data_IF_734591862904
#
_entry.id   IF_734591862904
#
_cell.length_a   1.000
_cell.length_b   1.000
_cell.length_c   1.000
_cell.angle_alpha   90.00
_cell.angle_beta   90.00
_cell.angle_gamma   90.00
#
_symmetry.space_group_name_H-M   'P 1'
#
loop_
_entity.id
_entity.type
_entity.pdbx_description
1 polymer ?
#
# COMPACT_ATOMS: atom_id res chain seq x y z
N UNK A 1 -6.25 7.60 2.17
CA UNK A 1 -5.39 6.83 1.58
C UNK A 1 -4.57 7.42 0.58
N UNK A 2 -2.86 6.99 1.17
CA UNK A 2 -1.88 7.42 0.17
C UNK A 2 -1.84 6.74 -0.90
N UNK A 3 -1.30 7.02 -2.04
CA UNK A 3 -0.78 5.22 -3.12
C UNK A 3 0.45 6.07 -3.65
N UNK A 4 1.54 5.51 -3.81
CA UNK A 4 3.21 5.72 -4.52
C UNK A 4 3.42 4.19 -5.09
N UNK A 5 4.70 4.75 -5.92
CA UNK A 5 4.91 4.11 -6.53
C UNK A 5 6.54 3.82 -6.63
N UNK A 6 7.46 3.12 -6.36
CA UNK A 6 8.28 2.62 -6.20
C UNK A 6 9.23 1.53 -7.23
N UNK A 7 10.22 2.10 -7.95
CA UNK A 7 10.71 0.95 -8.92
C UNK A 7 12.36 0.31 -8.71
N UNK A 8 12.98 -0.69 -9.06
CA UNK A 8 14.07 -1.45 -9.12
C UNK A 8 14.04 -2.17 -10.28
N UNK A 9 15.87 -2.13 -10.50
CA UNK A 9 16.22 -2.16 -11.63
C UNK A 9 17.47 -2.96 -11.38
N UNK A 10 17.21 -4.16 -12.46
CA UNK A 10 18.85 -5.05 -11.95
C UNK A 10 18.56 -5.82 -13.34
N UNK A 11 20.15 -6.07 -13.91
CA UNK A 11 20.23 -7.25 -15.01
C UNK A 11 19.17 -7.10 -16.13
N UNK A 12 18.93 -5.59 -16.65
CA UNK A 12 18.25 -4.99 -17.56
C UNK A 12 16.39 -5.34 -17.63
N UNK A 13 16.20 -6.20 -16.09
CA UNK A 13 15.01 -5.97 -15.62
C UNK A 13 14.59 -5.00 -14.38
N UNK A 14 13.29 -4.44 -15.13
CA UNK A 14 12.63 -3.17 -14.67
C UNK A 14 11.00 -3.64 -13.63
N UNK A 15 11.08 -3.54 -12.43
CA UNK A 15 10.24 -3.83 -11.32
C UNK A 15 9.76 -2.85 -11.14
N UNK A 16 7.92 -3.12 -10.29
CA UNK A 16 7.85 -1.98 -10.05
C UNK A 16 6.71 -2.16 -8.60
N UNK A 17 6.80 -1.63 -7.60
CA UNK A 17 6.22 -1.81 -6.29
C UNK A 17 5.17 -0.50 -6.43
N UNK A 18 3.86 -0.93 -6.17
CA UNK A 18 2.99 0.12 -5.90
C UNK A 18 2.52 -0.05 -4.02
N UNK A 19 2.79 0.96 -3.15
CA UNK A 19 2.64 0.87 -2.09
C UNK A 19 1.00 2.17 -1.32
N UNK A 20 0.50 1.60 -0.46
CA UNK A 20 -0.63 2.57 -0.27
C UNK A 20 -0.65 2.73 1.60
N UNK A 21 -0.66 3.50 1.62
CA UNK A 21 -0.60 3.99 3.55
C UNK A 21 -1.86 4.62 4.19
N UNK A 22 -2.89 4.31 4.78
CA UNK A 22 -3.39 5.14 5.44
C UNK A 22 -2.78 6.37 6.83
N UNK A 23 -2.93 7.15 6.50
CA UNK A 23 -2.69 8.59 7.06
C UNK A 23 -2.50 8.42 9.03
N UNK A 24 -4.07 8.00 9.14
CA UNK A 24 -4.29 8.05 10.48
C UNK A 24 -4.24 6.59 11.18
N UNK A 25 -4.25 5.20 10.48
CA UNK A 25 -4.14 4.19 10.91
C UNK A 25 -2.79 3.76 11.17
N UNK A 26 -1.83 3.97 9.83
CA UNK A 26 -0.62 3.62 9.31
C UNK A 26 -0.87 1.88 9.03
N UNK A 27 -2.46 1.63 8.62
CA UNK A 27 -2.42 0.67 7.48
C UNK A 27 -1.68 0.49 6.50
N UNK A 28 -1.27 -0.34 5.82
CA UNK A 28 -0.06 -0.15 4.86
C UNK A 28 -0.58 -1.66 4.14
N UNK A 29 -0.59 -1.57 2.51
CA UNK A 29 -0.45 -2.90 1.26
C UNK A 29 0.53 -2.06 0.51
N UNK A 30 0.87 -3.59 -0.03
CA UNK A 30 1.74 -2.96 -1.44
C UNK A 30 1.71 -4.55 -2.12
N UNK A 31 2.51 -3.92 -3.20
CA UNK A 31 2.49 -5.24 -4.69
C UNK A 31 2.99 -4.87 -5.46
N UNK A 32 3.92 -6.03 -5.98
CA UNK A 32 4.31 -5.93 -6.83
C UNK A 32 4.04 -6.08 -8.15
N UNK A 33 4.64 -5.24 -9.34
CA UNK A 33 4.72 -5.85 -10.80
C UNK A 33 5.25 -5.90 -11.96
N UNK A 34 5.19 -6.43 -12.73
CA UNK A 34 6.08 -6.53 -14.08
C UNK A 34 6.25 -5.03 -14.69
N UNK A 35 5.31 -4.59 -14.90
CA UNK A 35 4.95 -3.44 -15.66
C UNK A 35 3.79 -2.44 -14.55
N UNK A 36 4.45 -1.10 -15.23
CA UNK A 36 3.27 -0.26 -14.62
C UNK A 36 2.48 0.67 -15.60
N UNK A 37 0.88 0.80 -15.68
CA UNK A 37 0.26 1.53 -16.32
C UNK A 37 -0.93 1.46 -15.21
N UNK A 38 -1.96 2.23 -16.18
CA UNK A 38 -2.66 2.49 -15.69
C UNK A 38 -4.07 0.96 -15.50
N UNK A 39 -3.76 -0.02 -15.98
CA UNK A 39 -4.36 -1.52 -15.57
C UNK A 39 -3.96 -1.70 -14.43
N UNK A 40 -2.42 -2.12 -13.90
CA UNK A 40 -1.96 -2.11 -13.14
C UNK A 40 -2.07 -1.44 -12.00
N UNK A 41 -2.27 -0.03 -11.79
CA UNK A 41 -2.81 0.69 -10.73
C UNK A 41 -4.16 0.32 -10.10
N UNK A 42 -5.41 0.37 -11.49
CA UNK A 42 -6.50 0.09 -10.82
C UNK A 42 -6.44 -1.53 -10.48
N UNK A 43 -5.86 -2.56 -10.48
CA UNK A 43 -5.62 -3.63 -10.61
C UNK A 43 -4.93 -3.73 -8.61
N UNK A 44 -3.86 -3.07 -8.59
CA UNK A 44 -3.19 -3.04 -7.44
C UNK A 44 -4.59 -1.98 -6.55
N UNK A 45 -5.07 -0.99 -6.77
CA UNK A 45 -6.42 -1.00 -6.06
C UNK A 45 -7.93 -1.33 -5.78
N UNK A 46 -7.95 -2.06 -6.36
CA UNK A 46 -9.11 -3.32 -6.32
C UNK A 46 -8.64 -4.62 -5.27
N UNK A 47 -7.27 -4.94 -5.60
CA UNK A 47 -6.54 -5.40 -4.03
C UNK A 47 -6.53 -4.87 -2.60
N UNK A 48 -6.29 -3.57 -2.84
CA UNK A 48 -6.21 -2.75 -1.55
C UNK A 48 -7.76 -3.02 -1.03
N UNK A 49 -9.06 -2.68 -1.85
CA UNK A 49 -10.02 -2.59 -1.03
C UNK A 49 -10.48 -3.90 -0.76
N UNK A 50 -10.03 -5.19 -1.77
CA UNK A 50 -10.45 -6.13 -1.14
C UNK A 50 -10.02 -6.38 0.38
N UNK A 51 -9.03 -5.80 0.45
CA UNK A 51 -8.48 -6.43 2.22
C UNK A 51 -8.11 -4.94 3.32
N UNK A 52 -8.43 -4.23 2.80
CA UNK A 52 -8.74 -2.95 3.67
C UNK A 52 -9.72 -3.23 4.57
N UNK A 53 -9.80 -2.73 5.98
CA UNK A 53 -10.20 -3.24 6.74
C UNK A 53 -11.77 -2.25 6.84
N UNK A 54 -11.40 -0.91 6.35
CA UNK A 54 -12.27 0.44 6.31
C UNK A 54 -12.95 0.95 4.83
N UNK A 55 -13.94 1.88 4.65
CA UNK A 55 -13.82 1.95 3.09
C UNK A 55 -13.14 3.38 3.02
N UNK A 56 -12.76 3.10 2.14
CA UNK A 56 -11.38 4.21 1.49
C UNK A 56 -12.98 5.19 0.52
N UNK A 57 -12.34 6.23 1.22
CA UNK A 57 -13.23 7.58 1.29
C UNK A 57 -12.43 8.35 -0.02
N UNK A 58 -11.33 8.64 -0.35
CA UNK A 58 -10.21 9.64 -0.58
C UNK A 58 -8.71 8.62 -0.98
N UNK A 59 -8.28 9.01 -1.90
CA UNK A 59 -7.09 8.66 -2.68
C UNK A 59 -6.61 9.56 -2.90
N UNK A 60 -5.04 10.10 -2.71
CA UNK A 60 -3.88 10.98 -2.86
C UNK A 60 -2.67 9.87 -3.52
N UNK A 61 -2.36 10.78 -4.79
CA UNK A 61 -1.22 9.94 -5.50
C UNK A 61 -0.63 10.92 -6.14
N UNK A 62 0.53 10.65 -6.62
CA UNK A 62 1.34 11.55 -7.67
C UNK A 62 0.85 11.86 -9.00
N UNK A 63 1.17 12.32 -9.89
CA UNK A 63 0.67 12.52 -11.44
C UNK A 63 1.33 11.29 -12.56
N UNK A 64 1.37 10.08 -11.82
CA UNK A 64 2.07 9.13 -12.22
C UNK A 64 0.90 8.57 -12.85
N UNK A 65 0.97 7.88 -14.72
CA UNK A 65 0.35 7.62 -15.43
C UNK A 65 -0.12 6.20 -15.00
N UNK A 66 0.07 5.55 -14.11
CA UNK A 66 -0.51 4.62 -13.39
C UNK A 66 -1.83 4.80 -12.71
N UNK A 67 -2.05 6.03 -12.17
CA UNK A 67 -3.13 6.61 -11.69
C UNK A 67 -4.05 7.42 -12.51
N UNK A 68 -4.09 7.37 -13.58
CA UNK A 68 -4.83 7.67 -14.64
C UNK A 68 -5.56 6.85 -15.53
N UNK A 69 -6.55 7.22 -15.97
CA UNK A 69 -7.33 6.59 -17.05
C UNK A 69 -8.40 5.43 -16.48
N UNK A 70 -7.98 4.23 -16.67
CA UNK A 70 -8.65 3.26 -15.92
C UNK A 70 -8.88 2.83 -14.49
N UNK A 71 -7.66 3.67 -13.57
CA UNK A 71 -7.65 4.22 -12.40
C UNK A 71 -8.59 4.88 -11.39
N UNK A 72 -8.54 6.05 -12.82
CA UNK A 72 -9.05 7.34 -12.03
C UNK A 72 -10.25 7.10 -12.33
N UNK A 73 -11.27 6.59 -13.50
CA UNK A 73 -12.33 6.15 -13.85
C UNK A 73 -13.24 4.91 -12.94
N UNK A 74 -12.24 4.20 -12.03
CA UNK A 74 -12.48 3.48 -11.31
C UNK A 74 -13.19 4.28 -10.11
N UNK A 75 -12.36 5.18 -9.57
CA UNK A 75 -12.63 6.11 -8.28
C UNK A 75 -13.28 7.23 -8.69
N UNK A 76 -13.65 7.50 -9.84
CA UNK A 76 -14.87 8.51 -10.41
C UNK A 76 -16.18 7.66 -9.68
N UNK A 77 -15.80 6.47 -10.61
CA UNK A 77 -17.41 6.02 -10.61
C UNK A 77 -17.65 4.90 -9.16
N UNK A 78 -17.09 5.29 -8.26
CA UNK A 78 -17.19 4.55 -6.62
C UNK A 78 -17.43 5.90 -5.55
N UNK A 79 -17.49 6.98 -6.49
CA UNK A 79 -17.55 8.36 -6.02
C UNK A 79 -16.34 8.59 -4.87
N UNK A 80 -15.34 7.85 -4.88
CA UNK A 80 -13.76 8.02 -4.25
C UNK A 80 -12.98 9.46 -4.86
N UNK A 81 -12.76 10.11 -3.82
CA UNK A 81 -12.20 11.28 -4.04
C UNK A 81 -10.66 11.40 -4.44
N UNK A 82 -10.14 11.33 -5.40
CA UNK A 82 -8.85 11.64 -5.67
C UNK A 82 -8.23 12.86 -5.74
N UNK A 83 -6.93 12.61 -5.07
CA UNK A 83 -6.35 14.22 -4.71
C UNK A 83 -5.00 14.36 -5.45
N UNK A 84 -3.92 14.87 -6.12
CA UNK A 84 -2.79 15.18 -6.57
C UNK A 84 -1.73 15.14 -5.92
N UNK A 85 -0.82 15.06 -5.36
CA UNK A 85 0.42 15.64 -4.44
C UNK A 85 0.67 16.67 -4.91
N UNK A 86 0.39 18.14 -4.00
CA UNK A 86 0.89 19.22 -5.04
C UNK A 86 2.79 19.51 -4.36
N UNK A 87 3.29 19.55 -4.94
CA UNK A 87 4.89 19.75 -5.30
C UNK A 87 5.66 20.77 -4.07
N UNK A 88 5.23 20.22 -2.70
CA UNK A 88 5.59 21.31 -1.61
C UNK A 88 4.87 21.07 -0.60
N UNK A 89 3.96 20.33 -0.32
CA UNK A 89 3.52 19.66 1.30
C UNK A 89 4.66 18.25 1.56
N UNK A 90 5.90 18.64 2.32
CA UNK A 90 6.71 17.49 2.65
C UNK A 90 6.07 16.59 4.23
N UNK A 91 5.10 17.25 4.42
CA UNK A 91 4.88 16.20 5.41
C UNK A 91 3.81 15.29 5.14
N UNK A 92 2.92 15.44 4.44
CA UNK A 92 2.18 14.41 3.48
C UNK A 92 3.08 13.23 3.02
N UNK A 93 3.72 13.62 2.67
CA UNK A 93 4.87 12.41 1.69
C UNK A 93 6.05 12.55 2.77
N UNK A 94 6.25 12.44 4.10
CA UNK A 94 6.90 11.93 5.14
C UNK A 94 6.30 10.40 5.47
N UNK A 95 5.43 10.39 5.69
CA UNK A 95 4.64 8.79 6.28
C UNK A 95 4.57 7.86 5.36
N UNK A 96 4.54 8.32 3.71
CA UNK A 96 4.66 6.92 2.64
C UNK A 96 6.40 6.87 2.47
N UNK A 97 6.95 8.25 2.16
CA UNK A 97 8.64 7.79 2.44
C UNK A 97 8.50 6.72 3.47
N UNK A 98 8.53 6.82 5.11
CA UNK A 98 8.58 6.21 6.40
C UNK A 98 8.16 4.70 6.16
N UNK A 99 7.03 4.68 4.95
CA UNK A 99 6.61 3.12 4.98
C UNK A 99 7.15 2.58 3.72
N UNK A 100 7.72 3.37 2.85
CA UNK A 100 8.16 2.74 1.71
C UNK A 100 9.96 2.60 2.01
N UNK A 101 10.47 2.81 3.41
CA UNK A 101 11.67 2.71 3.87
C UNK A 101 11.54 1.68 4.95
N UNK A 102 10.63 1.70 5.57
CA UNK A 102 10.54 0.24 6.19
C UNK A 102 10.25 -0.93 5.40
N UNK A 103 9.39 -0.77 4.45
CA UNK A 103 9.43 -1.97 3.53
C UNK A 103 10.64 -2.52 2.80
N UNK A 104 11.46 -1.30 2.29
CA UNK A 104 12.84 -1.28 1.63
C UNK A 104 13.64 -1.79 2.31
N UNK A 105 14.18 -2.02 3.67
CA UNK A 105 14.90 -2.22 5.14
C UNK A 105 14.61 -3.68 5.62
N UNK A 106 13.04 -4.00 5.86
CA UNK A 106 12.94 -4.73 6.77
C UNK A 106 12.29 -6.16 5.32
N UNK A 107 12.17 -5.72 4.31
CA UNK A 107 11.45 -6.89 3.17
C UNK A 107 12.46 -7.09 2.45
N UNK A 108 12.16 -5.83 1.12
CA UNK A 108 12.80 -5.51 -0.01
C UNK A 108 14.03 -6.15 -0.31
N UNK A 109 14.76 -5.35 0.79
CA UNK A 109 16.39 -5.71 0.38
C UNK A 109 16.60 -6.84 0.31
N UNK A 110 16.10 -8.09 1.67
CA UNK A 110 16.24 -9.54 1.65
C UNK A 110 15.34 -10.40 0.33
N UNK A 111 14.53 -9.73 -0.49
CA UNK A 111 13.62 -10.63 -1.24
C UNK A 111 14.15 -10.20 -2.86
N UNK A 112 14.97 -9.18 -2.74
CA UNK A 112 15.36 -9.08 -4.53
C UNK A 112 15.60 -9.88 -5.40
N UNK A 113 15.84 -11.29 -5.46
CA UNK A 113 15.80 -12.53 -6.00
C UNK A 113 14.75 -12.22 -6.66
N UNK A 114 13.36 -12.48 -5.26
CA UNK A 114 12.02 -12.90 -5.71
C UNK A 114 11.63 -11.94 -6.73
N UNK A 115 11.98 -10.56 -6.28
CA UNK A 115 11.45 -9.50 -7.15
C UNK A 115 11.72 -9.42 -8.34
N UNK A 116 12.73 -10.08 -8.76
CA UNK A 116 13.33 -10.27 -10.59
C UNK A 116 12.85 -11.15 -11.00
N UNK A 117 12.84 -12.32 -10.40
CA UNK A 117 12.97 -13.69 -11.20
C UNK A 117 11.88 -14.40 -10.59
N UNK A 118 10.96 -13.96 -9.75
CA UNK A 118 9.49 -14.79 -9.11
C UNK A 118 8.96 -13.88 -8.82
N UNK A 119 8.48 -13.45 -9.39
CA UNK A 119 7.46 -12.10 -8.90
C UNK A 119 6.23 -12.55 -8.22
N UNK A 120 5.80 -13.99 -8.56
CA UNK A 120 4.34 -14.72 -7.33
C UNK A 120 5.31 -14.94 -6.23
N UNK A 121 5.90 -15.74 -6.17
CA UNK A 121 6.64 -15.41 -4.53
C UNK A 121 6.97 -14.45 -4.53
N UNK A 122 7.90 -13.45 -4.52
CA UNK A 122 8.28 -12.32 -4.17
C UNK A 122 6.54 -11.55 -3.47
N UNK A 123 5.35 -11.65 -4.27
CA UNK A 123 4.01 -11.53 -3.94
C UNK A 123 3.54 -11.79 -2.79
N UNK A 124 3.50 -13.52 -2.70
CA UNK A 124 3.27 -14.14 -1.81
C UNK A 124 4.27 -13.93 -0.54
N UNK A 125 5.71 -13.80 -0.42
CA UNK A 125 6.11 -13.40 0.80
C UNK A 125 5.79 -12.04 1.53
N UNK A 126 5.63 -11.10 0.25
CA UNK A 126 5.11 -9.72 0.59
C UNK A 126 3.76 -9.54 1.76
N UNK A 127 2.70 -10.41 0.69
CA UNK A 127 1.69 -10.77 1.49
C UNK A 127 1.31 -10.90 3.11
N UNK A 128 2.45 -12.08 3.56
CA UNK A 128 2.59 -12.37 4.84
C UNK A 128 3.57 -11.43 5.65
N UNK A 129 4.51 -10.82 5.04
CA UNK A 129 5.30 -9.52 5.77
C UNK A 129 3.85 -8.66 5.94
N UNK A 130 3.20 -8.25 5.38
CA UNK A 130 2.08 -7.52 5.55
C UNK A 130 1.15 -7.64 6.24
N UNK A 131 0.77 -8.93 6.41
CA UNK A 131 0.28 -9.57 7.58
C UNK A 131 0.92 -9.27 8.86
N UNK A 132 2.31 -9.82 9.11
CA UNK A 132 2.96 -9.39 10.43
C UNK A 132 3.00 -7.33 10.52
N UNK A 133 2.98 -6.71 9.02
CA UNK A 133 3.26 -5.50 9.78
C UNK A 133 1.86 -4.78 10.29
N UNK A 134 0.58 -5.34 9.70
CA UNK A 134 -0.20 -4.71 10.16
C UNK A 134 -0.96 -5.21 11.38
N UNK A 135 -0.67 -6.30 11.37
CA UNK A 135 -1.66 -7.20 12.73
C UNK A 135 -0.33 -7.39 14.20
N UNK A 136 1.27 -7.48 14.30
CA UNK A 136 2.27 -7.80 14.76
C UNK A 136 3.18 -6.89 15.06
N UNK A 137 3.46 -6.09 14.04
CA UNK A 137 4.18 -4.60 14.22
C UNK A 137 3.93 -3.76 14.92
N UNK A 138 5.31 -3.83 15.87
CA UNK A 138 4.27 -2.03 16.77
C UNK A 138 4.55 -1.27 15.87
N UNK A 139 4.33 -0.17 16.21
CA UNK A 139 4.27 1.19 15.61
C UNK A 139 4.60 2.49 16.60
N UNK A 140 5.27 3.09 16.83
CA UNK A 140 5.69 4.10 17.46
C UNK A 140 4.53 5.34 17.62
N UNK A 141 4.20 5.55 16.67
CA UNK A 141 2.94 6.85 16.70
C UNK A 141 1.92 6.10 16.54
N UNK A 142 1.70 4.80 17.02
CA UNK A 142 0.44 4.59 17.28
C UNK A 142 0.30 3.94 18.58
N UNK A 143 1.31 4.83 19.72
CA UNK A 143 1.69 3.91 20.88
C UNK A 143 2.01 2.37 20.93
N UNK A 144 3.44 2.20 20.09
CA UNK A 144 3.44 1.07 20.23
C UNK A 144 2.51 -0.21 20.09
N UNK A 145 1.76 0.03 19.36
CA UNK A 145 0.69 -0.76 18.87
C UNK A 145 0.79 -1.01 17.27
N UNK A 146 0.08 -2.12 16.87
CA UNK A 146 -0.12 -2.16 14.99
C UNK A 146 -0.93 -1.80 14.63
N UNK A 147 -1.54 -1.55 13.19
CA UNK A 147 -2.16 -0.48 12.54
C UNK A 147 -3.96 -1.27 12.89
N UNK A 148 -4.02 -2.68 12.58
CA UNK A 148 -5.48 -3.33 13.16
C UNK A 148 -5.82 -2.85 14.42
N UNK A 149 -4.66 -3.34 15.28
CA UNK A 149 -5.06 -3.02 16.63
C UNK A 149 -5.51 -1.78 17.14
N UNK A 150 -5.07 -0.74 16.42
CA UNK A 150 -5.17 0.90 16.33
C UNK A 150 -6.59 0.92 15.92
N UNK A 151 -7.32 0.76 14.97
CA UNK A 151 -8.22 0.10 14.35
C UNK A 151 -9.50 -0.02 14.97
N UNK A 152 -8.92 -1.10 15.81
CA UNK A 152 -10.15 -1.94 16.45
C UNK A 152 -10.39 -1.08 17.65
N UNK A 153 -9.23 -0.27 18.38
CA UNK A 153 -9.44 0.45 19.65
C UNK A 153 -9.94 1.53 19.60
N UNK A 154 -9.62 2.67 18.53
CA UNK A 154 -10.10 3.24 18.23
C UNK A 154 -11.61 4.56 17.09
N UNK A 155 -11.65 3.24 16.72
CA UNK A 155 -12.52 3.35 15.44
C UNK A 155 -13.92 2.22 16.02
N UNK A 156 -13.88 1.69 16.61
CA UNK A 156 -15.03 0.94 17.24
C UNK A 156 -15.05 -0.58 16.18
N UNK A 157 -14.14 -0.86 15.63
CA UNK A 157 -14.44 -2.11 14.94
C UNK A 157 -14.27 -2.84 15.37
N UNK A 158 -15.47 -3.91 15.74
CA UNK A 158 -15.67 -5.05 16.43
C UNK A 158 -15.24 -6.10 15.41
N UNK A 159 -14.85 -7.06 16.72
CA UNK A 159 -13.88 -8.24 16.38
C UNK A 159 -14.51 -8.84 15.83
N UNK A 160 -15.72 -8.94 15.28
CA UNK A 160 -16.53 -9.84 14.60
C UNK A 160 -16.36 -10.49 13.09
N UNK A 161 -15.68 -9.30 12.60
CA UNK A 161 -15.07 -9.92 11.35
C UNK A 161 -13.94 -10.68 11.19
N UNK A 162 -13.71 -11.67 12.26
CA UNK A 162 -12.27 -12.57 12.19
C UNK A 162 -12.60 -13.64 12.86
N UNK A 163 -13.90 -14.25 12.59
CA UNK A 163 -14.57 -15.48 13.18
C UNK A 163 -14.70 -16.32 11.99
N UNK A 164 -14.33 -16.09 10.67
CA UNK A 164 -15.31 -16.88 9.63
C UNK A 164 -13.94 -17.54 9.08
N UNK A 165 -12.97 -18.27 9.39
CA UNK A 165 -12.52 -19.46 9.02
C UNK A 165 -12.70 -20.91 9.56
#
# INVERSE_FOLDING_TARGET
MNIDSIFRFKDGIKRYILTAIDYNSGFFFAYGYSHLSSKSGLDFYQKLESVCPFKIKAVQTDHGLEFEKYFRDYLERKGILHFFNYPKHPQMNAQVERANRTLKEEFLDYNLSDLFYNLDRFNQKLMDWLVFYNTKRPHYSLGNIPPLKYLIKNLGFSTMLWTYT
#
